data_IF_926227868762
#
_entry.id   IF_926227868762
#
_cell.length_a   1.000
_cell.length_b   1.000
_cell.length_c   1.000
_cell.angle_alpha   90.00
_cell.angle_beta   90.00
_cell.angle_gamma   90.00
#
_symmetry.space_group_name_H-M   'P 1'
#
loop_
_entity.id
_entity.type
_entity.pdbx_description
1 polymer ?
#
# COMPACT_ATOMS: atom_id res chain seq x y z
N UNK A 1 7.95 11.29 -5.77
CA UNK A 1 8.88 10.19 -6.09
C UNK A 1 9.78 9.83 -5.40
N UNK A 2 10.62 10.97 -4.52
CA UNK A 2 11.92 10.87 -3.12
C UNK A 2 10.77 10.08 -2.11
N UNK A 3 10.28 10.95 -1.78
CA UNK A 3 9.20 10.45 -0.73
C UNK A 3 8.46 8.88 -0.58
N UNK A 4 7.99 8.74 -1.97
CA UNK A 4 6.99 7.43 -2.19
C UNK A 4 8.64 6.09 -1.82
N UNK A 5 9.72 6.55 -2.26
CA UNK A 5 10.70 5.44 -2.23
C UNK A 5 11.34 5.55 -0.71
N UNK A 6 11.62 6.79 0.05
CA UNK A 6 11.65 6.38 0.95
C UNK A 6 10.47 6.05 2.18
N UNK A 7 9.24 6.21 2.21
CA UNK A 7 8.15 5.39 2.82
C UNK A 7 8.29 3.71 2.10
N UNK A 8 8.65 3.32 0.57
CA UNK A 8 8.92 1.95 0.83
C UNK A 8 10.16 1.03 1.30
N UNK A 9 10.90 2.13 1.65
CA UNK A 9 12.29 1.38 2.20
C UNK A 9 12.36 1.23 3.61
N UNK A 10 11.29 2.29 4.55
CA UNK A 10 11.25 1.84 5.64
C UNK A 10 9.55 1.32 5.45
N UNK A 11 8.95 0.99 4.79
CA UNK A 11 7.88 -0.30 4.88
C UNK A 11 8.43 -1.84 5.02
N UNK A 12 9.78 -1.70 4.01
CA UNK A 12 10.88 -3.09 4.42
C UNK A 12 11.33 -3.64 5.21
N UNK A 13 11.90 -2.06 6.13
CA UNK A 13 13.10 -1.99 6.94
C UNK A 13 11.99 -2.40 8.39
N UNK A 14 11.00 -1.37 8.88
CA UNK A 14 9.99 -1.26 9.62
C UNK A 14 8.59 -1.97 9.62
N UNK A 15 7.90 -2.32 8.98
CA UNK A 15 6.48 -2.69 8.82
C UNK A 15 5.47 -2.25 9.70
N UNK A 16 5.93 -2.65 11.42
CA UNK A 16 5.30 -2.26 12.14
C UNK A 16 4.97 -0.31 12.62
N UNK A 17 6.10 0.21 12.06
CA UNK A 17 6.03 1.75 12.28
C UNK A 17 5.89 2.60 11.39
N UNK A 18 5.52 1.87 10.13
CA UNK A 18 4.20 2.87 9.04
C UNK A 18 3.38 3.23 9.58
N UNK A 19 2.99 5.21 8.92
CA UNK A 19 1.90 6.08 9.71
C UNK A 19 1.15 5.42 8.25
N UNK A 20 -0.44 5.23 8.90
CA UNK A 20 -1.59 4.79 8.01
C UNK A 20 -1.55 5.69 6.92
N UNK A 21 -1.51 7.23 6.88
CA UNK A 21 -1.69 8.05 6.07
C UNK A 21 -0.32 8.23 4.82
N UNK A 22 0.79 7.50 5.04
CA UNK A 22 2.03 7.68 4.41
C UNK A 22 1.46 6.16 3.49
N UNK A 23 1.64 5.20 4.74
CA UNK A 23 0.66 3.66 3.69
C UNK A 23 -0.17 3.99 2.44
N UNK A 24 -0.99 5.09 3.44
CA UNK A 24 -2.08 5.69 2.36
C UNK A 24 -1.81 6.25 0.99
N UNK A 25 -1.15 6.87 0.80
CA UNK A 25 -0.27 7.52 -0.10
C UNK A 25 1.02 7.07 -1.21
N UNK A 26 1.48 5.71 -0.49
CA UNK A 26 1.99 4.51 -1.65
C UNK A 26 0.68 3.69 -2.24
N UNK A 27 -0.31 3.23 -1.40
CA UNK A 27 -1.66 2.72 -2.36
C UNK A 27 -1.59 3.66 -3.32
N UNK A 28 -2.42 4.46 -3.07
CA UNK A 28 -2.82 5.91 -3.76
C UNK A 28 -2.15 6.09 -5.15
N UNK A 29 -0.34 6.27 -4.91
CA UNK A 29 0.44 5.81 -6.32
C UNK A 29 0.47 4.69 -6.82
N UNK A 30 0.57 3.26 -6.42
CA UNK A 30 0.43 2.41 -7.47
C UNK A 30 -0.97 1.97 -7.71
N UNK A 31 -2.03 1.73 -6.88
CA UNK A 31 -3.11 1.22 -7.33
C UNK A 31 -4.08 2.20 -7.00
N UNK A 32 -3.96 3.79 -7.73
CA UNK A 32 -5.17 5.10 -7.48
C UNK A 32 -5.66 5.15 -6.49
N UNK A 33 -6.86 5.68 -6.49
CA UNK A 33 -7.57 5.93 -5.45
C UNK A 33 -8.26 4.94 -5.24
N UNK A 34 -8.41 5.01 -3.68
CA UNK A 34 -9.21 3.67 -2.87
C UNK A 34 -10.60 4.17 -3.19
N UNK A 35 -11.48 2.80 -3.31
CA UNK A 35 -12.65 2.68 -3.48
C UNK A 35 -13.78 3.55 -2.48
N UNK A 36 -13.28 3.36 -0.98
CA UNK A 36 -13.84 4.35 0.18
C UNK A 36 -12.84 5.00 0.77
N UNK A 37 -12.86 6.20 1.14
CA UNK A 37 -12.18 7.20 1.51
C UNK A 37 -12.79 7.69 2.70
N UNK A 38 -13.89 7.43 3.30
CA UNK A 38 -14.38 8.26 4.60
C UNK A 38 -14.14 7.67 5.61
N UNK A 39 -13.44 6.67 6.08
CA UNK A 39 -13.31 5.50 7.18
C UNK A 39 -11.97 5.27 7.50
N UNK A 40 -11.90 4.71 8.71
CA UNK A 40 -10.20 4.12 9.33
C UNK A 40 -9.98 3.17 7.85
N UNK A 41 -10.69 2.59 7.22
CA UNK A 41 -10.27 1.96 6.39
C UNK A 41 -10.07 2.06 4.62
N UNK A 42 -9.07 1.71 3.84
CA UNK A 42 -9.13 1.97 2.86
C UNK A 42 -8.77 0.49 1.83
N UNK A 43 -10.03 0.06 0.55
CA UNK A 43 -10.01 -0.87 -0.21
C UNK A 43 -9.03 -0.24 -1.58
N UNK A 44 -7.87 -0.91 -2.07
CA UNK A 44 -8.13 -0.51 -3.28
C UNK A 44 -8.37 -1.67 -4.37
N UNK A 45 -8.38 -1.55 -5.60
CA UNK A 45 -8.50 -2.25 -6.87
C UNK A 45 -7.02 -2.46 -7.12
N UNK A 46 -7.09 -3.85 -7.71
CA UNK A 46 -5.37 -4.61 -8.52
C UNK A 46 -6.24 -5.03 -9.98
N UNK A 47 -5.03 -5.34 -10.65
CA UNK A 47 -5.33 -5.73 -11.76
C UNK A 47 -5.35 -7.23 -11.96
N UNK A 48 -4.94 -8.06 -11.15
CA UNK A 48 -5.19 -9.43 -10.75
C UNK A 48 -6.52 -9.68 -10.27
N UNK A 49 -6.76 -10.95 -10.31
CA UNK A 49 -7.98 -11.71 -9.29
C UNK A 49 -7.28 -12.56 -7.92
N UNK A 50 -7.49 -12.11 -6.80
CA UNK A 50 -7.27 -12.76 -5.45
C UNK A 50 -6.23 -12.37 -5.31
N UNK A 51 -5.84 -12.71 -4.24
CA UNK A 51 -4.39 -12.25 -3.62
C UNK A 51 -3.17 -11.81 -4.10
N UNK A 52 -2.36 -10.70 -3.84
CA UNK A 52 -2.68 -10.17 -2.72
C UNK A 52 -3.38 -8.89 -2.69
N UNK A 53 -4.35 -8.91 -1.65
CA UNK A 53 -5.71 -8.02 -1.92
C UNK A 53 -4.91 -6.75 -0.65
N UNK A 54 -5.39 -5.45 -1.49
CA UNK A 54 -4.56 -3.67 -0.69
C UNK A 54 -6.05 -3.40 0.01
N UNK A 55 -6.06 -4.23 0.87
CA UNK A 55 -7.03 -3.50 2.23
C UNK A 55 -6.43 -3.07 3.36
N UNK A 56 -6.18 -1.92 3.62
CA UNK A 56 -5.38 -1.61 5.01
C UNK A 56 -6.36 -0.55 5.62
N UNK A 57 -5.82 -0.53 7.15
CA UNK A 57 -6.28 -0.43 8.36
C UNK A 57 -6.07 0.85 9.00
N UNK A 58 -6.38 1.51 9.57
CA UNK A 58 -5.81 2.66 10.41
C UNK A 58 -6.07 1.92 11.83
N UNK A 59 -4.77 1.83 12.92
CA UNK A 59 -4.76 1.58 14.27
C UNK A 59 -4.12 2.29 14.71
N UNK A 60 -4.81 3.37 15.21
CA UNK A 60 -4.05 4.66 16.44
C UNK A 60 -3.36 5.65 16.04
N UNK A 61 -3.45 5.62 13.96
CA UNK A 61 -2.38 6.15 13.35
C UNK A 61 -1.54 5.64 12.57
N UNK A 62 -1.29 4.31 12.99
CA UNK A 62 -0.51 3.65 12.23
C UNK A 62 -1.17 2.58 11.47
N UNK A 63 -0.47 2.01 10.41
CA UNK A 63 -1.12 1.08 9.67
C UNK A 63 -0.49 -0.31 10.12
N UNK A 64 -1.66 -1.62 10.38
CA UNK A 64 -0.84 -2.97 10.35
C UNK A 64 0.25 -3.38 9.88
N UNK A 65 0.97 -3.72 10.61
CA UNK A 65 2.33 -4.24 10.03
C UNK A 65 2.12 -5.51 9.08
N UNK A 66 0.83 -6.47 9.33
CA UNK A 66 0.81 -7.27 7.95
C UNK A 66 -0.09 -7.17 6.88
N UNK A 67 -0.52 -5.39 7.15
CA UNK A 67 -1.10 -4.92 5.66
C UNK A 67 -0.22 -4.18 5.32
N UNK A 68 1.16 -3.52 5.51
CA UNK A 68 2.35 -3.13 5.23
C UNK A 68 3.12 -4.02 4.06
N UNK A 69 2.95 -5.34 4.43
CA UNK A 69 3.70 -6.85 4.32
C UNK A 69 2.53 -6.93 2.79
N UNK A 70 1.74 -6.98 2.97
CA UNK A 70 0.59 -7.32 1.69
C UNK A 70 0.86 -6.30 1.12
N UNK A 71 0.85 -4.57 1.17
CA UNK A 71 1.25 -3.88 0.19
C UNK A 71 2.35 -3.93 -0.38
N UNK A 72 3.64 -4.36 0.44
CA UNK A 72 4.54 -4.81 -0.65
C UNK A 72 4.64 -6.06 -1.34
N UNK A 73 4.19 -7.02 -1.41
CA UNK A 73 3.82 -8.28 -2.40
C UNK A 73 2.68 -7.32 -3.37
N UNK A 74 1.78 -7.05 -3.25
CA UNK A 74 1.25 -6.62 -4.26
C UNK A 74 1.87 -5.48 -5.18
N UNK A 75 3.19 -4.41 -4.72
CA UNK A 75 3.39 -3.79 -5.48
C UNK A 75 4.36 -5.02 -6.11
N UNK A 76 4.78 -5.52 -5.68
CA UNK A 76 5.87 -6.61 -6.35
C UNK A 76 5.74 -7.23 -7.54
N UNK A 77 4.53 -7.69 -7.02
CA UNK A 77 3.41 -8.32 -8.22
C UNK A 77 2.40 -6.99 -9.28
N UNK A 78 2.84 -6.53 -9.03
CA UNK A 78 2.12 -5.11 -9.96
C UNK A 78 3.03 -4.56 -10.99
N UNK A 79 4.59 -4.54 -10.11
CA UNK A 79 5.79 -4.35 -11.20
C UNK A 79 6.31 -4.97 -12.04
N UNK A 80 6.05 -6.79 -11.14
CA UNK A 80 6.95 -7.69 -12.02
C UNK A 80 5.98 -7.78 -13.37
N UNK A 81 4.44 -8.04 -12.94
CA UNK A 81 3.74 -8.63 -14.27
C UNK A 81 2.96 -7.40 -15.16
N UNK A 82 3.21 -6.26 -15.01
CA UNK A 82 2.19 -5.45 -15.09
C UNK A 82 3.20 -3.99 -15.49
N UNK A 83 3.83 -4.25 -15.86
CA UNK A 83 5.57 -3.56 -16.16
C UNK A 83 4.97 -1.91 -16.22
N UNK A 84 5.00 -1.37 -15.05
CA UNK A 84 4.31 0.31 -15.03
C UNK A 84 5.14 0.96 -16.20
N UNK A 85 4.67 0.93 -17.33
CA UNK A 85 4.73 2.11 -18.05
C UNK A 85 4.48 3.68 -17.46
N UNK A 86 5.75 4.33 -16.99
CA UNK A 86 5.49 5.26 -16.36
C UNK A 86 6.08 6.62 -17.49
#
# INVERSE_FOLDING_TARGET
MAKIKDILIQMNHSPENVRFKDLCMVCDYYFGNARQRGSSHRIYKTPWQGDPRVNIQNNKGKAKAYQVKQVLMAIERLEVNYGTEK
#
